data_IF_960740609184
#
_entry.id   IF_960740609184
#
_cell.length_a   1.000
_cell.length_b   1.000
_cell.length_c   1.000
_cell.angle_alpha   90.00
_cell.angle_beta   90.00
_cell.angle_gamma   90.00
#
_symmetry.space_group_name_H-M   'P 1'
#
loop_
_entity.id
_entity.type
_entity.pdbx_description
1 polymer ?
#
# COMPACT_ATOMS: atom_id res chain seq x y z
N UNK A 1 -19.73 44.60 -17.37
CA UNK A 1 -19.73 42.81 -17.03
C UNK A 1 -19.82 42.47 -15.76
N UNK A 2 -21.74 42.07 -15.88
CA UNK A 2 -21.95 41.70 -14.29
C UNK A 2 -21.10 40.29 -14.08
N UNK A 3 -20.10 40.07 -13.29
CA UNK A 3 -20.09 38.85 -12.92
C UNK A 3 -20.55 37.96 -12.47
N UNK A 4 -21.02 36.68 -13.62
CA UNK A 4 -21.95 35.99 -13.30
C UNK A 4 -21.28 35.11 -12.29
N UNK A 5 -21.81 35.09 -11.14
CA UNK A 5 -21.67 34.15 -9.91
C UNK A 5 -21.53 33.08 -9.99
N UNK A 6 -20.37 32.18 -10.87
CA UNK A 6 -20.32 31.04 -10.97
C UNK A 6 -20.53 30.21 -9.69
N UNK A 7 -21.34 28.67 -10.08
CA UNK A 7 -21.46 27.86 -8.67
C UNK A 7 -20.06 27.46 -7.87
N UNK A 8 -19.19 27.13 -9.25
CA UNK A 8 -18.22 26.81 -8.99
C UNK A 8 -16.32 27.25 -9.33
N UNK A 9 -15.89 26.86 -8.45
CA UNK A 9 -14.57 28.29 -8.38
C UNK A 9 -14.09 27.27 -10.20
N UNK A 10 -13.52 27.99 -10.89
CA UNK A 10 -12.97 27.31 -12.10
C UNK A 10 -11.78 26.57 -11.72
N UNK A 11 -11.43 25.41 -12.97
CA UNK A 11 -9.85 24.80 -12.13
C UNK A 11 -8.45 24.98 -12.52
N UNK A 12 -8.37 25.88 -12.83
CA UNK A 12 -6.94 26.64 -13.36
C UNK A 12 -6.66 27.51 -11.52
N UNK A 13 -7.93 28.26 -11.28
CA UNK A 13 -7.66 28.76 -9.77
C UNK A 13 -8.01 27.35 -8.42
N UNK A 14 -7.47 26.21 -9.10
CA UNK A 14 -8.27 25.13 -7.83
C UNK A 14 -6.50 25.06 -7.38
N UNK A 15 -6.41 25.83 -5.72
CA UNK A 15 -5.21 25.00 -5.21
C UNK A 15 -5.64 23.80 -4.40
N UNK A 16 -4.37 23.04 -4.38
CA UNK A 16 -4.53 21.68 -3.55
C UNK A 16 -3.61 22.18 -2.72
N UNK A 17 -3.63 21.90 -1.31
CA UNK A 17 -2.68 21.69 -0.16
C UNK A 17 -2.14 20.52 -0.37
N UNK A 18 -0.77 20.91 -0.08
CA UNK A 18 0.57 20.06 -0.19
C UNK A 18 0.35 19.27 1.15
N UNK A 19 0.09 18.32 1.01
CA UNK A 19 -0.70 16.92 2.34
C UNK A 19 0.62 17.19 3.51
N UNK A 20 1.03 17.69 4.23
CA UNK A 20 1.72 18.04 5.48
C UNK A 20 2.05 16.77 5.35
N UNK A 21 3.42 16.16 6.45
CA UNK A 21 4.06 15.14 7.07
C UNK A 21 3.41 14.81 8.28
N UNK A 22 2.88 13.74 8.20
CA UNK A 22 2.06 13.35 9.50
C UNK A 22 3.07 13.52 10.48
N UNK A 23 2.69 14.28 11.79
CA UNK A 23 3.00 14.33 12.70
C UNK A 23 4.24 13.22 13.86
N UNK A 24 4.80 13.70 14.12
CA UNK A 24 5.41 12.58 14.89
C UNK A 24 4.82 11.66 15.98
N UNK A 25 4.34 12.21 16.62
CA UNK A 25 3.46 11.37 17.09
C UNK A 25 2.22 10.60 17.27
N UNK A 26 2.24 10.64 15.54
CA UNK A 26 1.49 9.63 14.93
C UNK A 26 2.28 8.85 13.79
N UNK A 27 3.32 9.16 14.13
CA UNK A 27 4.44 7.99 13.36
C UNK A 27 5.08 6.73 13.89
N UNK A 28 4.73 5.60 13.19
CA UNK A 28 4.81 4.36 13.53
C UNK A 28 6.62 3.87 13.55
N UNK A 29 7.04 4.10 14.62
CA UNK A 29 8.34 3.96 14.41
C UNK A 29 8.50 2.62 15.04
N UNK A 30 9.65 1.96 14.07
CA UNK A 30 10.04 0.77 13.37
C UNK A 30 11.63 0.37 14.34
N UNK A 31 11.68 0.41 15.47
CA UNK A 31 12.90 0.16 15.74
C UNK A 31 13.88 -1.45 15.44
N UNK A 32 13.82 -1.71 14.52
CA UNK A 32 14.14 -3.04 14.04
C UNK A 32 16.10 -3.29 14.58
N UNK A 33 16.24 -3.94 15.30
CA UNK A 33 17.37 -4.05 15.38
C UNK A 33 17.67 -5.70 15.37
N UNK A 34 19.34 -5.91 14.27
CA UNK A 34 19.55 -7.21 14.02
C UNK A 34 18.79 -7.63 12.77
N UNK A 35 18.39 -8.58 12.37
CA UNK A 35 17.27 -9.23 11.15
C UNK A 35 16.26 -9.67 11.83
N UNK A 36 15.62 -9.08 11.49
CA UNK A 36 14.17 -9.57 12.04
C UNK A 36 13.56 -10.86 10.91
N UNK A 37 14.13 -11.51 10.34
CA UNK A 37 14.10 -12.90 9.77
C UNK A 37 15.05 -13.81 10.45
N UNK A 38 16.37 -13.88 10.95
CA UNK A 38 16.82 -14.63 11.58
C UNK A 38 16.69 -15.75 11.79
N UNK A 39 15.29 -15.79 12.68
CA UNK A 39 14.67 -17.24 13.03
C UNK A 39 13.64 -17.88 12.51
N UNK A 40 13.46 -17.21 11.35
CA UNK A 40 12.50 -17.42 9.98
C UNK A 40 12.90 -19.05 9.46
N UNK A 41 12.49 -19.63 9.74
CA UNK A 41 12.64 -21.37 8.65
C UNK A 41 12.46 -20.83 7.32
N UNK A 42 13.69 -21.23 6.31
CA UNK A 42 13.64 -21.43 4.66
C UNK A 42 12.71 -21.83 4.42
N UNK A 43 11.75 -21.32 3.71
CA UNK A 43 11.34 -22.13 2.41
C UNK A 43 11.63 -23.03 1.83
N UNK A 44 11.12 -23.66 0.93
CA UNK A 44 11.88 -24.28 -0.16
C UNK A 44 10.94 -23.89 -1.44
N UNK A 45 12.26 -23.10 -2.07
CA UNK A 45 11.87 -22.64 -3.58
C UNK A 45 11.27 -23.51 -4.58
N UNK A 46 11.06 -24.97 -4.82
CA UNK A 46 10.59 -25.32 -5.51
C UNK A 46 9.46 -26.31 -4.82
N UNK A 47 8.19 -25.60 -5.10
CA UNK A 47 6.96 -26.51 -4.36
C UNK A 47 6.97 -28.26 -4.59
N UNK A 48 6.24 -29.19 -4.19
CA UNK A 48 6.68 -30.60 -4.59
C UNK A 48 5.70 -30.82 -5.98
N UNK A 49 6.03 -31.62 -6.39
CA UNK A 49 5.24 -31.77 -7.73
C UNK A 49 3.77 -32.31 -7.34
N UNK A 50 2.97 -31.79 -7.80
CA UNK A 50 1.90 -31.81 -7.82
C UNK A 50 0.85 -33.41 -7.77
N UNK A 51 0.04 -33.30 -6.61
CA UNK A 51 -0.77 -34.89 -6.62
C UNK A 51 -2.50 -34.91 -6.61
N UNK A 52 -2.94 -35.15 -7.42
CA UNK A 52 -4.39 -34.73 -7.56
C UNK A 52 -5.26 -35.39 -6.16
N UNK A 53 -6.16 -34.51 -6.06
CA UNK A 53 -6.78 -34.62 -4.08
C UNK A 53 -8.30 -33.98 -4.53
N UNK A 54 -9.30 -34.92 -4.14
CA UNK A 54 -10.26 -34.83 -4.00
C UNK A 54 -11.07 -34.61 -5.76
N UNK A 55 -11.23 -32.93 -5.70
CA UNK A 55 -12.10 -32.85 -6.69
C UNK A 55 -11.21 -32.48 -7.98
N UNK A 56 -9.60 -32.19 -7.60
CA UNK A 56 -8.49 -32.16 -8.47
C UNK A 56 -8.47 -33.36 -9.32
N UNK A 57 -7.94 -33.33 -10.34
CA UNK A 57 -7.37 -34.18 -11.88
C UNK A 57 -6.10 -33.54 -12.03
N UNK A 58 -5.23 -34.23 -12.48
CA UNK A 58 -4.01 -33.73 -13.46
C UNK A 58 -4.96 -32.86 -15.02
N UNK A 59 -4.24 -32.74 -15.01
CA UNK A 59 -4.74 -31.84 -16.98
C UNK A 59 -4.43 -32.89 -17.68
#
# INVERSE_FOLDING_TARGET
>A
FAATKKKYKPVALKTRPVLGTVPEKFRIIRHITGDPLATMPQLPTRPRHFVPTGRYTQE
#
